data_IF_826221236728
#
_entry.id   IF_826221236728
#
_cell.length_a   1.000
_cell.length_b   1.000
_cell.length_c   1.000
_cell.angle_alpha   90.00
_cell.angle_beta   90.00
_cell.angle_gamma   90.00
#
_symmetry.space_group_name_H-M   'P 1'
#
loop_
_entity.id
_entity.type
_entity.pdbx_description
1 polymer ?
#
# COMPACT_ATOMS: atom_id res chain seq x y z
N UNK A 1 -51.20 1.55 -19.24
CA UNK A 1 -49.65 0.90 -19.04
C UNK A 1 -49.02 1.44 -18.22
N UNK A 2 -49.70 2.21 -17.51
CA UNK A 2 -48.75 3.29 -16.27
C UNK A 2 -49.18 3.08 -15.16
N UNK A 3 -49.68 2.09 -14.84
CA UNK A 3 -49.69 1.30 -13.24
C UNK A 3 -48.60 0.40 -13.42
N UNK A 4 -48.05 -0.28 -14.36
CA UNK A 4 -46.71 -1.21 -14.02
C UNK A 4 -45.41 -0.13 -13.94
N UNK A 5 -45.47 1.12 -14.84
CA UNK A 5 -44.99 2.27 -14.56
C UNK A 5 -44.12 2.50 -13.19
N UNK A 6 -45.43 3.07 -12.79
CA UNK A 6 -45.32 3.62 -11.64
C UNK A 6 -45.00 3.23 -10.37
N UNK A 7 -45.20 1.41 -10.64
CA UNK A 7 -44.97 0.44 -9.21
C UNK A 7 -43.54 0.05 -9.86
N UNK A 8 -42.85 0.66 -10.67
CA UNK A 8 -41.20 0.12 -11.07
C UNK A 8 -41.06 1.31 -10.35
N UNK A 9 -41.12 2.66 -10.78
CA UNK A 9 -40.47 3.63 -10.49
C UNK A 9 -40.62 3.86 -8.34
N UNK A 10 -41.78 3.71 -8.11
CA UNK A 10 -41.89 3.57 -6.50
C UNK A 10 -41.16 2.51 -5.94
N UNK A 11 -40.67 1.50 -6.63
CA UNK A 11 -39.68 0.54 -6.19
C UNK A 11 -38.18 0.95 -6.11
N UNK A 12 -38.15 1.28 -7.08
CA UNK A 12 -36.90 2.20 -7.34
C UNK A 12 -36.65 3.37 -6.53
N UNK A 13 -37.18 4.11 -6.05
CA UNK A 13 -36.95 4.85 -5.32
C UNK A 13 -37.09 4.05 -3.76
N UNK A 14 -38.02 3.53 -3.14
CA UNK A 14 -37.77 2.71 -1.98
C UNK A 14 -37.04 1.74 -1.68
N UNK A 15 -36.02 1.37 -2.95
CA UNK A 15 -34.33 1.12 -2.86
C UNK A 15 -33.26 2.06 -3.07
N UNK A 16 -33.65 2.80 -3.29
CA UNK A 16 -32.57 4.10 -3.21
C UNK A 16 -32.77 4.75 -2.00
N UNK A 17 -33.69 5.00 -1.03
CA UNK A 17 -34.26 5.51 0.35
C UNK A 17 -33.67 4.53 1.57
N UNK A 18 -33.47 3.11 1.27
CA UNK A 18 -33.36 2.24 1.81
C UNK A 18 -31.90 2.01 2.24
N UNK A 19 -31.60 2.11 0.50
CA UNK A 19 -29.71 2.14 0.75
C UNK A 19 -29.26 2.94 1.11
N UNK A 20 -29.52 4.21 0.87
CA UNK A 20 -28.81 6.19 1.54
C UNK A 20 -29.17 5.68 3.12
N UNK A 21 -30.16 5.50 3.77
CA UNK A 21 -30.39 5.25 4.86
C UNK A 21 -29.78 4.62 5.88
N UNK A 22 -29.81 3.25 5.20
CA UNK A 22 -28.59 2.24 5.48
C UNK A 22 -27.26 2.78 5.13
N UNK A 23 -26.64 3.64 4.74
CA UNK A 23 -25.51 4.12 4.16
C UNK A 23 -24.62 5.07 5.26
N UNK A 24 -25.62 6.15 5.53
CA UNK A 24 -25.78 7.06 6.34
C UNK A 24 -25.83 6.74 8.25
N UNK A 25 -26.59 5.36 8.10
CA UNK A 25 -26.50 4.55 9.78
C UNK A 25 -25.42 4.08 9.85
N UNK A 26 -24.79 3.24 8.28
CA UNK A 26 -22.97 2.89 8.99
C UNK A 26 -21.95 3.47 9.03
N UNK A 27 -22.28 4.99 8.32
CA UNK A 27 -21.66 5.89 8.11
C UNK A 27 -21.41 6.58 9.75
N UNK A 28 -22.50 6.72 10.34
CA UNK A 28 -23.00 7.24 11.65
C UNK A 28 -22.04 5.94 12.61
N UNK A 29 -22.25 4.55 12.43
CA UNK A 29 -21.86 3.92 13.48
C UNK A 29 -20.22 3.70 13.49
N UNK A 30 -19.88 3.80 12.33
CA UNK A 30 -18.22 4.33 12.08
C UNK A 30 -17.42 5.13 12.59
N UNK A 31 -18.06 6.82 12.99
CA UNK A 31 -17.84 7.60 13.78
C UNK A 31 -17.88 7.34 15.09
N UNK A 32 -19.41 6.60 15.56
CA UNK A 32 -19.40 6.67 17.17
C UNK A 32 -18.15 5.33 18.08
N UNK A 33 -17.71 4.38 16.64
CA UNK A 33 -16.59 3.59 17.61
C UNK A 33 -15.53 4.41 17.59
N UNK A 34 -14.94 5.49 17.54
CA UNK A 34 -13.65 6.31 17.82
C UNK A 34 -13.65 6.50 18.93
N UNK A 35 -14.61 7.01 20.01
CA UNK A 35 -14.66 7.14 21.23
C UNK A 35 -13.72 6.75 22.60
N UNK A 36 -13.29 5.53 22.28
CA UNK A 36 -12.54 4.44 23.32
C UNK A 36 -11.28 3.93 23.69
N UNK A 37 -10.55 4.14 22.30
CA UNK A 37 -9.20 4.25 22.63
C UNK A 37 -8.17 5.03 22.45
N UNK A 38 -7.08 5.31 23.49
CA UNK A 38 -6.01 6.19 22.90
C UNK A 38 -5.65 6.09 21.89
N UNK A 39 -5.68 6.69 20.29
CA UNK A 39 -5.38 6.31 19.03
C UNK A 39 -4.49 7.30 18.74
N UNK A 40 -3.77 6.98 17.63
CA UNK A 40 -2.68 8.07 17.16
C UNK A 40 -3.73 9.26 16.47
N UNK A 41 -3.08 10.71 16.19
CA UNK A 41 -4.30 11.44 15.97
C UNK A 41 -4.31 11.10 14.53
N UNK A 42 -5.48 11.63 13.57
CA UNK A 42 -5.96 11.43 12.16
C UNK A 42 -7.38 10.57 11.71
N UNK A 43 -7.43 10.49 10.82
CA UNK A 43 -8.86 9.85 10.43
C UNK A 43 -8.98 9.20 9.65
N UNK A 44 -10.07 8.30 9.50
CA UNK A 44 -10.51 7.07 8.78
C UNK A 44 -10.93 7.59 7.27
N UNK A 45 -11.69 8.33 7.20
CA UNK A 45 -11.94 9.20 6.29
C UNK A 45 -13.40 8.13 5.81
N UNK A 46 -13.06 8.06 4.45
CA UNK A 46 -15.09 7.37 4.37
C UNK A 46 -15.29 6.40 5.33
N UNK A 47 -16.34 5.78 5.25
CA UNK A 47 -16.69 4.13 6.01
C UNK A 47 -15.94 2.86 5.72
N UNK A 48 -16.22 3.23 4.11
CA UNK A 48 -15.61 2.05 3.40
C UNK A 48 -14.20 2.13 2.90
N UNK A 49 -13.87 2.99 1.72
CA UNK A 49 -12.97 3.47 0.73
C UNK A 49 -11.42 3.76 2.00
N UNK A 50 -11.90 4.52 3.00
CA UNK A 50 -11.17 5.43 3.95
C UNK A 50 -10.54 6.63 3.20
N UNK A 51 -9.62 7.12 3.13
CA UNK A 51 -8.62 7.69 2.17
C UNK A 51 -7.54 7.27 1.05
N UNK A 52 -8.19 5.82 0.68
CA UNK A 52 -7.74 5.11 -0.18
C UNK A 52 -7.56 6.06 -1.80
N UNK A 53 -8.80 6.28 -2.09
CA UNK A 53 -8.75 7.59 -3.21
C UNK A 53 -7.39 8.86 -3.30
N UNK A 54 -7.59 9.47 -2.02
CA UNK A 54 -6.43 10.67 -1.90
C UNK A 54 -4.83 9.65 -1.68
N UNK A 55 -4.90 8.49 -1.57
CA UNK A 55 -3.41 7.84 -1.93
C UNK A 55 -2.81 7.63 -2.45
N UNK A 56 -4.18 7.33 -3.77
CA UNK A 56 -3.68 6.67 -5.09
C UNK A 56 -3.37 7.86 -6.17
N UNK A 57 -4.37 8.42 -5.88
CA UNK A 57 -4.56 10.05 -6.98
C UNK A 57 -3.35 10.72 -6.48
N UNK A 58 -3.08 11.41 -5.46
CA UNK A 58 -1.65 12.45 -4.70
C UNK A 58 -0.20 10.99 -4.98
N UNK A 59 0.72 11.65 -5.61
CA UNK A 59 2.13 11.78 -5.27
C UNK A 59 1.61 10.80 -3.44
N UNK A 60 2.85 9.89 -2.82
CA UNK A 60 2.24 9.43 -2.25
C UNK A 60 2.85 9.88 -1.06
N UNK A 61 4.29 10.82 -1.51
CA UNK A 61 4.70 11.64 -0.50
C UNK A 61 4.28 12.73 0.01
N UNK A 62 3.26 14.31 -1.17
CA UNK A 62 2.43 14.65 -0.96
C UNK A 62 0.70 13.83 -0.01
N UNK A 63 0.30 13.00 -0.05
CA UNK A 63 -0.60 12.73 0.75
C UNK A 63 0.06 12.31 2.05
N UNK A 64 1.63 11.33 2.44
CA UNK A 64 1.87 11.39 3.69
C UNK A 64 2.17 13.14 4.05
N UNK A 65 3.23 13.86 3.57
CA UNK A 65 3.44 15.29 4.22
C UNK A 65 2.67 15.94 4.50
N UNK A 66 0.97 15.96 3.78
CA UNK A 66 -0.15 16.64 4.10
C UNK A 66 -0.40 16.14 5.55
N UNK A 67 -0.74 14.89 5.78
CA UNK A 67 -1.10 14.48 7.02
C UNK A 67 -0.26 14.54 7.91
N UNK A 68 1.11 14.76 7.96
CA UNK A 68 2.07 15.07 8.59
C UNK A 68 1.54 16.42 9.13
N UNK A 69 1.43 17.72 8.18
CA UNK A 69 1.42 19.04 8.70
C UNK A 69 -0.03 18.69 9.80
N UNK A 70 -1.14 18.18 9.08
CA UNK A 70 -2.46 18.30 9.78
C UNK A 70 -2.25 17.85 10.68
N UNK A 71 -1.70 16.46 11.04
CA UNK A 71 -2.12 15.42 12.09
C UNK A 71 -1.11 15.61 13.13
N UNK A 72 0.42 15.10 12.77
CA UNK A 72 1.26 14.65 13.61
C UNK A 72 2.16 14.49 12.65
N UNK A 73 3.35 15.25 12.59
CA UNK A 73 4.96 14.81 11.99
C UNK A 73 5.21 13.61 12.71
N UNK A 74 4.88 13.05 13.21
CA UNK A 74 5.62 11.52 13.79
C UNK A 74 4.49 10.61 13.68
N UNK A 75 3.31 10.62 14.22
CA UNK A 75 2.57 9.01 13.65
C UNK A 75 1.37 9.52 13.71
N UNK A 76 0.21 9.24 12.58
CA UNK A 76 -1.13 9.63 12.58
C UNK A 76 -1.71 8.35 11.56
N UNK A 77 -2.98 8.24 11.86
CA UNK A 77 -3.99 6.72 11.65
C UNK A 77 -4.83 7.48 10.46
N UNK A 78 -4.81 6.74 9.55
CA UNK A 78 -5.91 6.88 8.50
C UNK A 78 -6.22 5.06 7.64
N UNK A 79 -7.14 5.26 6.69
CA UNK A 79 -7.27 4.05 6.31
C UNK A 79 -7.30 4.05 4.92
N UNK A 80 -6.25 2.74 4.27
CA UNK A 80 -6.13 2.58 2.87
C UNK A 80 -6.23 1.52 2.47
N UNK A 81 -6.81 1.16 1.51
CA UNK A 81 -7.12 0.17 1.06
C UNK A 81 -7.34 -1.19 1.83
N UNK A 82 -8.60 -0.32 2.36
CA UNK A 82 -9.62 -0.76 2.93
C UNK A 82 -9.01 -1.49 4.57
N UNK A 83 -7.80 -0.99 5.17
CA UNK A 83 -7.43 -1.25 6.21
C UNK A 83 -7.40 -0.19 7.14
N UNK A 84 -7.34 0.05 8.40
CA UNK A 84 -7.22 0.96 9.58
C UNK A 84 -5.59 0.29 9.89
N UNK A 85 -5.13 1.57 9.36
CA UNK A 85 -3.34 1.62 9.16
C UNK A 85 -2.93 2.99 9.96
N UNK A 86 -1.67 2.58 10.62
CA UNK A 86 -1.11 3.23 11.67
C UNK A 86 0.00 4.11 10.65
N UNK A 87 0.67 5.05 10.24
CA UNK A 87 1.37 5.41 9.43
C UNK A 87 2.19 6.07 10.47
N UNK A 88 3.59 5.60 10.66
CA UNK A 88 4.73 6.13 11.77
C UNK A 88 5.80 6.89 10.76
N UNK A 89 6.02 7.98 10.82
CA UNK A 89 6.53 9.17 10.23
C UNK A 89 8.42 9.14 10.47
N UNK A 90 8.92 9.25 9.48
CA UNK A 90 10.83 9.90 10.24
C UNK A 90 11.41 8.72 9.98
N UNK A 91 12.82 9.14 10.75
CA UNK A 91 13.87 7.96 10.99
C UNK A 91 12.95 7.56 11.95
N UNK A 92 12.76 7.96 13.45
CA UNK A 92 12.70 7.38 14.11
C UNK A 92 11.50 5.91 14.29
N UNK A 93 10.39 6.60 13.27
CA UNK A 93 9.59 5.44 13.11
C UNK A 93 10.15 4.33 11.88
N UNK A 94 10.67 4.74 11.42
CA UNK A 94 11.07 3.64 10.40
C UNK A 94 12.43 2.94 10.99
N UNK A 95 12.99 3.30 11.54
CA UNK A 95 14.08 2.76 12.90
C UNK A 95 13.06 1.58 13.66
N UNK A 96 12.09 2.14 14.36
CA UNK A 96 11.22 1.32 15.06
C UNK A 96 10.53 0.24 14.36
N UNK A 97 10.08 0.49 13.13
CA UNK A 97 9.70 -1.25 12.39
C UNK A 97 10.31 -1.80 11.93
N UNK A 98 11.61 -1.19 11.53
CA UNK A 98 12.77 -2.15 11.18
C UNK A 98 12.99 -2.79 12.15
N UNK A 99 13.38 -2.54 13.39
CA UNK A 99 14.52 -3.11 14.61
C UNK A 99 13.26 -4.23 15.12
N UNK A 100 12.19 -4.02 15.13
CA UNK A 100 11.41 -4.53 15.63
C UNK A 100 10.14 -5.72 14.41
N UNK A 101 10.84 -6.01 13.40
CA UNK A 101 10.19 -6.99 12.50
C UNK A 101 10.08 -8.43 12.56
N UNK A 102 9.48 -8.53 13.02
CA UNK A 102 9.04 -10.29 13.40
C UNK A 102 8.89 -10.29 14.90
N UNK A 103 9.12 -9.10 15.58
CA UNK A 103 8.96 -9.01 16.72
C UNK A 103 7.37 -8.65 17.40
N UNK A 104 7.13 -7.05 16.52
CA UNK A 104 6.15 -6.42 17.07
C UNK A 104 5.12 -6.65 15.95
N UNK A 105 6.06 -6.55 14.53
CA UNK A 105 5.19 -6.06 13.51
C UNK A 105 5.52 -7.60 12.44
N UNK A 106 4.45 -8.14 11.61
CA UNK A 106 4.76 -9.01 10.22
C UNK A 106 4.54 -8.19 9.22
N UNK A 107 5.09 -8.25 8.09
CA UNK A 107 4.80 -7.64 6.87
C UNK A 107 3.53 -8.12 6.43
N UNK A 108 3.19 -6.72 6.19
CA UNK A 108 1.19 -7.22 5.18
C UNK A 108 1.43 -7.10 4.32
N UNK A 109 1.01 -7.26 2.99
CA UNK A 109 0.56 -7.39 1.93
C UNK A 109 -0.87 -7.27 1.02
N UNK A 110 -1.40 -6.45 0.65
CA UNK A 110 -2.98 -6.60 -0.09
C UNK A 110 -2.92 -8.07 -0.56
N UNK A 111 -4.05 -8.47 -0.73
CA UNK A 111 -3.91 -9.49 -0.98
C UNK A 111 -3.95 -9.81 -2.58
N UNK A 112 -4.23 -8.68 -3.48
CA UNK A 112 -3.82 -8.84 -4.91
C UNK A 112 -2.29 -9.16 -5.38
N UNK A 113 -1.38 -8.25 -4.11
CA UNK A 113 0.27 -8.79 -4.39
C UNK A 113 0.78 -10.10 -3.73
N UNK A 114 -0.57 -10.60 -2.72
CA UNK A 114 -0.13 -11.56 -2.01
C UNK A 114 -0.26 -12.97 -3.20
N UNK A 115 -1.49 -12.68 -4.43
CA UNK A 115 -0.94 -13.65 -5.22
C UNK A 115 -0.76 -13.96 -6.15
N UNK A 116 -0.04 -12.36 -6.79
CA UNK A 116 1.12 -12.40 -7.82
C UNK A 116 2.15 -12.74 -7.22
N UNK A 117 2.88 -12.43 -5.65
CA UNK A 117 3.68 -13.00 -5.80
C UNK A 117 4.26 -14.58 -5.32
N UNK A 118 3.10 -15.29 -5.80
CA UNK A 118 2.91 -16.34 -4.60
C UNK A 118 3.52 -16.68 -3.39
N UNK A 119 2.97 -15.85 -2.55
CA UNK A 119 4.07 -15.52 -1.11
C UNK A 119 3.87 -16.57 -0.20
N UNK A 120 4.86 -17.28 0.17
CA UNK A 120 4.87 -18.48 1.13
C UNK A 120 4.53 -17.04 2.58
N UNK A 121 4.62 -15.88 2.40
CA UNK A 121 4.42 -14.44 3.28
C UNK A 121 3.11 -14.60 4.01
N UNK A 122 2.26 -15.85 4.31
CA UNK A 122 1.13 -15.54 5.11
C UNK A 122 1.86 -16.94 6.60
N UNK A 123 2.80 -15.71 7.25
CA UNK A 123 3.15 -15.95 8.57
C UNK A 123 1.83 -15.46 9.02
N UNK A 124 0.88 -16.05 10.05
CA UNK A 124 -0.09 -15.74 10.94
C UNK A 124 0.93 -15.17 12.27
N UNK A 125 0.37 -13.94 12.77
CA UNK A 125 1.13 -13.26 13.51
C UNK A 125 1.19 -14.52 14.88
N UNK A 126 0.89 -15.56 15.43
CA UNK A 126 0.87 -16.43 16.31
C UNK A 126 1.48 -17.21 16.26
N UNK A 127 2.56 -17.89 14.87
CA UNK A 127 3.43 -18.92 15.28
C UNK A 127 4.58 -18.82 15.25
N UNK A 128 5.40 -18.58 16.63
CA UNK A 128 6.69 -18.47 17.20
C UNK A 128 7.69 -19.41 15.98
N UNK A 129 8.86 -18.73 15.25
CA UNK A 129 9.40 -19.17 14.09
C UNK A 129 10.54 -19.65 14.82
N UNK A 130 11.12 -21.18 14.62
CA UNK A 130 12.17 -21.44 15.61
C UNK A 130 13.36 -21.07 14.76
N UNK A 131 14.05 -20.52 15.40
CA UNK A 131 15.70 -19.83 15.19
C UNK A 131 16.77 -20.34 14.20
N UNK A 132 15.79 -21.62 13.91
CA UNK A 132 16.80 -21.97 12.25
C UNK A 132 16.23 -21.86 11.29
N UNK A 133 15.07 -21.07 10.62
CA UNK A 133 14.20 -20.77 9.40
C UNK A 133 14.98 -18.91 9.37
N UNK A 134 15.03 -18.42 9.90
CA UNK A 134 15.79 -17.06 10.39
C UNK A 134 17.19 -16.57 9.49
N UNK A 135 18.38 -17.59 10.08
CA UNK A 135 19.29 -17.81 8.60
C UNK A 135 18.87 -17.93 7.72
N UNK A 136 18.18 -18.65 7.10
CA UNK A 136 17.61 -18.56 5.24
C UNK A 136 16.92 -17.63 4.83
N UNK A 137 16.14 -16.51 5.58
CA UNK A 137 15.56 -15.47 5.13
C UNK A 137 16.56 -14.56 5.56
N UNK A 138 17.01 -14.36 6.26
CA UNK A 138 18.40 -13.42 6.47
C UNK A 138 19.61 -13.77 5.07
N UNK A 139 19.49 -14.63 4.70
CA UNK A 139 20.73 -14.51 3.65
C UNK A 139 20.05 -14.06 2.10
N UNK A 140 20.76 -13.48 1.71
CA UNK A 140 20.54 -12.74 0.62
C UNK A 140 19.98 -14.17 -0.27
N UNK A 141 19.19 -14.52 -1.12
CA UNK A 141 18.62 -15.54 -2.21
C UNK A 141 20.09 -15.73 -2.68
N UNK A 142 20.04 -17.33 -3.24
CA UNK A 142 21.30 -17.46 -3.84
C UNK A 142 22.03 -16.76 -4.85
N UNK A 143 20.92 -16.29 -6.27
CA UNK A 143 21.23 -15.06 -7.01
C UNK A 143 21.46 -13.66 -7.12
N UNK A 144 21.12 -13.27 -4.97
CA UNK A 144 21.72 -11.97 -4.99
C UNK A 144 22.82 -12.51 -4.30
N UNK A 145 23.82 -13.40 -4.05
CA UNK A 145 25.16 -13.65 -3.64
C UNK A 145 26.28 -12.92 -4.52
N UNK A 146 27.18 -12.16 -3.68
CA UNK A 146 28.23 -11.48 -4.15
C UNK A 146 29.21 -11.97 -5.49
N UNK A 147 28.93 -13.01 -5.12
CA UNK A 147 29.78 -14.24 -6.25
C UNK A 147 28.89 -14.65 -7.35
N UNK A 148 27.53 -14.03 -7.08
CA UNK A 148 26.33 -14.86 -8.32
C UNK A 148 26.66 -13.24 -9.12
N UNK A 149 26.50 -12.16 -8.34
CA UNK A 149 26.37 -10.78 -8.65
C UNK A 149 27.41 -10.65 -9.50
N UNK A 150 28.69 -10.77 -9.24
CA UNK A 150 29.81 -10.38 -10.28
C UNK A 150 29.45 -11.46 -11.42
N UNK A 151 29.41 -12.74 -12.02
CA UNK A 151 28.77 -13.60 -12.75
C UNK A 151 28.02 -12.65 -13.65
N UNK A 152 26.83 -12.09 -13.18
CA UNK A 152 25.87 -11.39 -13.96
C UNK A 152 26.87 -10.18 -14.32
N UNK A 153 27.51 -9.56 -13.74
CA UNK A 153 28.32 -8.40 -14.87
C UNK A 153 28.49 -8.31 -16.42
N UNK A 154 29.05 -9.63 -16.56
CA UNK A 154 29.02 -9.61 -17.63
C UNK A 154 28.47 -9.61 -19.06
N UNK A 155 26.88 -10.68 -18.34
CA UNK A 155 26.08 -10.33 -19.29
C UNK A 155 25.28 -9.10 -19.13
N UNK A 156 24.78 -8.47 -17.93
CA UNK A 156 24.74 -7.17 -18.20
C UNK A 156 25.03 -5.94 -19.07
N UNK A 157 26.29 -6.23 -18.46
CA UNK A 157 27.72 -5.29 -19.63
C UNK A 157 27.23 -5.44 -21.00
N UNK A 158 27.15 -6.70 -21.32
CA UNK A 158 26.88 -7.27 -22.92
C UNK A 158 25.46 -6.77 -22.97
N UNK A 159 24.26 -6.77 -22.45
CA UNK A 159 22.52 -6.68 -22.95
C UNK A 159 23.03 -4.85 -23.04
N UNK A 160 23.60 -4.12 -22.18
CA UNK A 160 23.74 -2.89 -21.89
C UNK A 160 24.34 -2.24 -23.72
N UNK A 161 25.31 -2.75 -23.87
CA UNK A 161 26.24 -2.35 -25.05
C UNK A 161 25.53 -2.26 -26.28
N UNK A 162 24.54 -3.85 -26.64
CA UNK A 162 23.85 -3.93 -27.27
C UNK A 162 22.90 -2.99 -27.53
N UNK A 163 21.60 -2.46 -26.18
CA UNK A 163 20.93 -1.94 -26.08
C UNK A 163 21.04 -0.41 -26.62
N UNK A 164 22.18 -0.06 -26.56
CA UNK A 164 23.21 1.48 -26.54
C UNK A 164 23.36 1.40 -28.22
N UNK A 165 23.83 0.45 -28.48
CA UNK A 165 24.48 0.50 -29.73
C UNK A 165 23.07 0.39 -31.33
N UNK A 166 22.11 -0.55 -30.53
CA UNK A 166 21.05 -0.88 -31.44
C UNK A 166 20.00 0.29 -31.00
N UNK A 167 19.77 0.97 -30.50
CA UNK A 167 18.66 1.73 -30.04
C UNK A 167 19.55 3.50 -29.67
N UNK A 168 20.40 3.50 -29.31
CA UNK A 168 20.71 4.76 -29.24
C UNK A 168 21.84 5.63 -30.08
N UNK A 169 23.09 4.80 -30.54
CA UNK A 169 23.94 4.77 -31.30
C UNK A 169 23.31 5.36 -32.65
N UNK A 170 23.96 6.76 -32.99
CA UNK A 170 23.31 7.54 -34.44
C UNK A 170 22.25 8.23 -34.08
N UNK A 171 21.21 8.04 -32.90
CA UNK A 171 20.34 8.64 -32.94
C UNK A 171 20.25 10.45 -32.32
N UNK A 172 19.71 11.40 -32.77
CA UNK A 172 19.78 12.63 -32.07
C UNK A 172 19.12 13.16 -31.17
N UNK A 173 17.99 11.96 -31.29
CA UNK A 173 16.74 12.19 -30.09
C UNK A 173 16.96 10.35 -29.80
N UNK A 174 16.74 10.40 -28.18
CA UNK A 174 16.47 9.27 -27.19
C UNK A 174 15.44 9.11 -27.07
N UNK A 175 14.45 8.09 -26.59
CA UNK A 175 12.87 7.95 -26.07
C UNK A 175 13.80 7.42 -24.70
N UNK A 176 13.99 7.59 -23.49
CA UNK A 176 14.49 7.16 -22.50
C UNK A 176 13.13 6.95 -21.11
N UNK A 177 12.58 5.84 -21.09
CA UNK A 177 11.49 6.16 -19.62
C UNK A 177 12.08 6.50 -18.69
N UNK A 178 11.56 7.67 -18.07
CA UNK A 178 11.79 8.05 -17.03
C UNK A 178 11.53 6.85 -15.68
N UNK A 179 12.51 6.22 -14.95
CA UNK A 179 12.26 4.89 -13.87
C UNK A 179 11.69 5.77 -12.43
N UNK A 180 12.15 7.14 -12.70
CA UNK A 180 11.28 7.43 -11.17
C UNK A 180 10.92 9.20 -11.32
N UNK A 181 10.59 9.86 -10.99
CA UNK A 181 9.99 11.34 -10.85
C UNK A 181 10.17 11.40 -8.79
N UNK A 182 11.31 11.51 -8.91
CA UNK A 182 11.01 12.34 -7.25
C UNK A 182 11.82 13.60 -7.36
N UNK A 183 11.33 14.70 -6.85
CA UNK A 183 11.49 15.97 -6.66
C UNK A 183 12.25 15.59 -4.83
N UNK A 184 13.36 16.11 -4.93
CA UNK A 184 13.96 16.31 -4.13
C UNK A 184 13.38 17.32 -3.06
#
# INVERSE_FOLDING_TARGET
MDYNLYMFLSTLLAIFTTTTLAFLFCAYKSKCHEKFINLPPGSFGWPIIGETFAFLHNDHEKFVGNRMKKYSSKIFKTKILGEPTVVLCGTAGHKFVASNEEKLFVAWRPHSMQKLFHSSYQKAASTVIPRQIKKHVARAPGFLRAEALVSYVGGMDSMVLDHLKTHWDGKQVVEAHRLTSYSF
#
